data_IF_608662158314
#
_entry.id   IF_608662158314
#
_cell.length_a   1.000
_cell.length_b   1.000
_cell.length_c   1.000
_cell.angle_alpha   90.00
_cell.angle_beta   90.00
_cell.angle_gamma   90.00
#
_symmetry.space_group_name_H-M   'P 1'
#
loop_
_entity.id
_entity.type
_entity.pdbx_description
1 polymer ?
#
# COMPACT_ATOMS: atom_id res chain seq x y z
N UNK A 1 25.13 -27.20 -56.87
CA UNK A 1 26.22 -27.26 -55.96
C UNK A 1 25.54 -26.13 -55.46
N UNK A 2 24.62 -25.98 -54.08
CA UNK A 2 23.47 -24.95 -53.85
C UNK A 2 24.24 -24.02 -52.66
N UNK A 3 24.55 -22.56 -53.11
CA UNK A 3 25.40 -22.10 -52.52
C UNK A 3 24.58 -21.91 -51.29
N UNK A 4 24.70 -21.78 -49.45
CA UNK A 4 23.61 -21.47 -48.33
C UNK A 4 24.24 -20.25 -48.35
N UNK A 5 22.96 -18.79 -48.48
CA UNK A 5 23.46 -17.59 -47.95
C UNK A 5 23.37 -18.13 -46.71
N UNK A 6 24.31 -18.39 -45.70
CA UNK A 6 24.59 -17.82 -44.63
C UNK A 6 24.41 -16.62 -44.28
N UNK A 7 23.88 -15.90 -43.30
CA UNK A 7 24.44 -14.55 -42.39
C UNK A 7 25.75 -14.37 -42.22
N UNK A 8 26.61 -13.52 -41.50
CA UNK A 8 27.86 -13.61 -41.19
C UNK A 8 27.35 -13.41 -39.27
N UNK A 9 28.00 -14.57 -39.02
CA UNK A 9 27.53 -15.15 -37.41
C UNK A 9 27.76 -13.28 -36.57
N UNK A 10 28.74 -12.47 -37.29
CA UNK A 10 28.76 -11.02 -36.73
C UNK A 10 27.62 -10.11 -36.42
N UNK A 11 26.32 -10.78 -37.27
CA UNK A 11 25.08 -9.95 -37.41
C UNK A 11 23.68 -10.73 -36.53
N UNK A 12 24.35 -12.07 -35.69
CA UNK A 12 23.62 -12.67 -35.62
C UNK A 12 23.79 -11.77 -33.65
N UNK A 13 23.06 -11.32 -32.48
CA UNK A 13 23.15 -11.03 -31.78
C UNK A 13 23.32 -12.04 -30.66
N UNK A 14 24.17 -12.43 -29.35
CA UNK A 14 24.11 -13.48 -28.77
C UNK A 14 23.03 -13.48 -27.49
N UNK A 15 22.46 -14.38 -26.93
CA UNK A 15 21.45 -14.30 -26.11
C UNK A 15 21.74 -13.19 -25.58
N UNK A 16 22.18 -13.07 -24.67
CA UNK A 16 23.04 -11.59 -23.75
C UNK A 16 22.67 -10.23 -24.72
N UNK A 17 23.02 -10.12 -25.61
CA UNK A 17 22.69 -8.72 -26.27
C UNK A 17 20.91 -9.11 -26.79
N UNK A 18 20.42 -10.09 -26.64
CA UNK A 18 18.83 -10.17 -27.07
C UNK A 18 18.18 -10.05 -25.67
N UNK A 19 18.52 -10.39 -25.00
CA UNK A 19 18.01 -10.27 -23.41
C UNK A 19 18.08 -9.32 -23.14
N UNK A 20 19.38 -7.96 -23.09
CA UNK A 20 19.24 -7.45 -23.02
C UNK A 20 18.77 -6.07 -24.30
N UNK A 21 18.13 -6.34 -25.34
CA UNK A 21 17.21 -5.24 -26.34
C UNK A 21 16.22 -5.74 -25.72
N UNK A 22 15.71 -6.87 -25.12
CA UNK A 22 14.19 -7.28 -25.09
C UNK A 22 14.34 -6.49 -23.26
N UNK A 23 14.79 -6.50 -22.96
CA UNK A 23 14.78 -5.55 -21.16
C UNK A 23 14.58 -4.45 -21.15
N UNK A 24 15.31 -3.68 -22.61
CA UNK A 24 15.16 -2.37 -23.02
C UNK A 24 13.66 -1.95 -23.71
N UNK A 25 13.16 -2.80 -24.52
CA UNK A 25 12.04 -3.01 -24.75
C UNK A 25 10.84 -3.01 -24.08
N UNK A 26 11.07 -3.73 -23.06
CA UNK A 26 10.40 -3.68 -22.09
C UNK A 26 10.24 -2.21 -21.24
N UNK A 27 10.67 -1.33 -20.70
CA UNK A 27 11.34 -0.09 -20.47
C UNK A 27 11.13 0.96 -21.24
N UNK A 28 10.67 0.35 -22.84
CA UNK A 28 10.08 1.10 -23.84
C UNK A 28 8.42 2.17 -23.49
N UNK A 29 8.68 3.29 -23.64
CA UNK A 29 7.25 4.10 -23.62
C UNK A 29 6.03 3.54 -23.61
N UNK A 30 5.97 2.80 -25.28
CA UNK A 30 4.62 1.93 -25.10
C UNK A 30 4.29 1.00 -24.08
N UNK A 31 5.14 0.16 -23.70
CA UNK A 31 5.39 -0.87 -22.71
C UNK A 31 5.06 -0.28 -21.13
N UNK A 32 5.35 1.07 -20.99
CA UNK A 32 5.04 1.51 -19.83
C UNK A 32 3.95 2.26 -20.07
N UNK A 33 3.57 2.84 -20.91
CA UNK A 33 1.79 3.43 -20.94
C UNK A 33 1.12 2.22 -21.12
N UNK A 34 1.00 0.87 -21.82
CA UNK A 34 0.28 -0.28 -21.72
C UNK A 34 0.23 -0.46 -20.41
N UNK A 35 0.91 -1.03 -19.58
CA UNK A 35 0.80 -1.15 -18.04
C UNK A 35 0.36 -0.41 -17.69
N UNK A 36 0.78 0.98 -17.55
CA UNK A 36 0.08 1.73 -16.55
C UNK A 36 -1.60 1.51 -16.82
N UNK A 37 -2.08 1.80 -18.58
CA UNK A 37 -3.75 1.30 -18.39
C UNK A 37 -4.27 0.35 -18.09
N UNK A 38 -3.65 -0.86 -18.20
CA UNK A 38 -3.96 -2.07 -17.42
C UNK A 38 -3.90 -2.18 -16.12
N UNK A 39 -2.71 -1.00 -15.07
CA UNK A 39 -2.61 -1.19 -13.94
C UNK A 39 -3.93 -0.17 -13.38
N UNK A 40 -4.23 0.70 -13.99
CA UNK A 40 -5.42 1.49 -13.77
C UNK A 40 -6.82 0.53 -14.57
N UNK A 41 -7.06 -0.06 -15.25
CA UNK A 41 -8.43 -0.91 -15.57
C UNK A 41 -8.36 -1.95 -14.09
N UNK A 42 -7.12 -2.34 -13.54
CA UNK A 42 -6.98 -3.30 -12.85
C UNK A 42 -8.00 -2.57 -11.21
N UNK A 43 -7.37 -1.40 -10.71
CA UNK A 43 -7.86 -0.19 -10.39
C UNK A 43 -9.34 -0.13 -10.10
N UNK A 44 -9.76 0.08 -11.19
CA UNK A 44 -11.33 -0.03 -11.29
C UNK A 44 -12.09 -1.25 -10.93
N UNK A 45 -11.51 -2.33 -11.33
CA UNK A 45 -12.36 -3.44 -11.40
C UNK A 45 -12.73 -3.75 -9.35
N UNK A 46 -11.22 -3.99 -8.78
CA UNK A 46 -11.27 -3.36 -7.63
C UNK A 46 -12.26 -2.48 -7.38
N UNK A 47 -12.09 -1.01 -7.39
CA UNK A 47 -12.60 -0.18 -6.84
C UNK A 47 -14.50 -0.86 -7.11
N UNK A 48 -15.10 -0.96 -8.39
CA UNK A 48 -16.12 -1.94 -8.74
C UNK A 48 -16.85 -2.75 -7.47
N UNK A 49 -15.48 -3.80 -7.57
CA UNK A 49 -16.52 -4.94 -6.64
C UNK A 49 -16.31 -4.25 -5.38
N UNK A 50 -15.65 -3.20 -4.89
CA UNK A 50 -15.53 -2.31 -3.57
C UNK A 50 -17.06 -1.23 -3.79
N UNK A 51 -17.45 -0.96 -4.49
CA UNK A 51 -18.02 -0.15 -4.82
C UNK A 51 -19.00 0.55 -3.49
N UNK A 52 -18.87 0.18 -2.11
CA UNK A 52 -19.75 0.74 -1.27
C UNK A 52 -18.18 1.52 -0.64
N UNK A 53 -17.00 1.90 -0.74
CA UNK A 53 -16.21 2.26 -0.34
C UNK A 53 -15.16 3.13 -1.20
N UNK A 54 -14.84 4.41 -0.76
CA UNK A 54 -14.29 5.67 -1.44
C UNK A 54 -13.15 5.21 -2.44
N UNK A 55 -12.67 5.02 -3.32
CA UNK A 55 -11.58 5.18 -3.89
C UNK A 55 -10.46 6.10 -3.72
N UNK A 56 -9.20 6.15 -2.91
CA UNK A 56 -8.44 6.62 -2.87
C UNK A 56 -7.10 6.78 -3.52
N UNK A 57 -6.43 8.17 -3.90
CA UNK A 57 -4.87 7.72 -4.53
C UNK A 57 -4.32 8.45 -4.15
N UNK A 58 -3.25 7.64 -3.59
CA UNK A 58 -1.79 7.78 -2.91
C UNK A 58 -1.02 8.84 -3.84
N UNK A 59 -1.00 9.69 -3.33
CA UNK A 59 -0.45 11.16 -4.29
C UNK A 59 1.18 10.73 -4.81
N UNK A 60 1.56 10.08 -3.72
CA UNK A 60 3.27 9.40 -4.74
C UNK A 60 3.10 8.80 -5.90
N UNK A 61 2.50 7.70 -6.23
CA UNK A 61 2.51 6.87 -7.58
C UNK A 61 0.73 6.57 -7.81
N UNK A 62 0.05 6.24 -6.73
CA UNK A 62 -1.22 6.19 -7.13
C UNK A 62 -2.17 6.61 -7.83
N UNK A 63 -2.46 8.12 -8.18
CA UNK A 63 -3.01 9.00 -8.68
C UNK A 63 -2.88 8.25 -10.44
N UNK A 64 -1.78 8.20 -10.86
CA UNK A 64 -1.69 7.27 -12.21
C UNK A 64 -2.40 7.02 -12.72
N UNK A 65 -3.05 5.70 -11.76
CA UNK A 65 -3.65 4.34 -12.22
C UNK A 65 -5.61 4.88 -11.67
N UNK A 66 -5.42 6.48 -11.06
CA UNK A 66 -7.66 6.58 -10.51
C UNK A 66 -7.87 7.82 -11.45
N UNK A 67 -8.29 7.35 -12.27
CA UNK A 67 -8.98 8.83 -13.35
C UNK A 67 -9.85 9.73 -12.20
N UNK A 68 -10.97 8.77 -11.92
CA UNK A 68 -11.75 9.76 -10.62
C UNK A 68 -11.75 9.37 -9.26
N UNK A 69 -10.81 9.98 -8.56
CA UNK A 69 -10.20 9.40 -6.99
C UNK A 69 -11.77 10.34 -6.30
N UNK A 70 -12.09 9.44 -5.26
CA UNK A 70 -13.16 9.92 -4.09
C UNK A 70 -12.65 11.11 -2.87
N UNK A 71 -11.10 10.71 -3.05
CA UNK A 71 -10.01 11.53 -2.32
C UNK A 71 -8.35 10.97 -2.62
N UNK A 72 -7.39 11.93 -2.12
CA UNK A 72 -5.86 11.65 -2.41
C UNK A 72 -5.85 11.61 -0.69
N UNK A 73 -4.84 10.62 -0.46
CA UNK A 73 -3.88 10.92 0.73
C UNK A 73 -2.51 10.81 0.27
N UNK A 74 -1.71 10.99 1.26
CA UNK A 74 -0.06 11.12 0.83
C UNK A 74 1.26 9.86 2.04
N UNK A 75 0.19 8.64 1.91
CA UNK A 75 1.85 7.68 1.98
C UNK A 75 2.79 7.59 1.34
N UNK A 76 3.71 7.63 2.26
CA UNK A 76 5.51 7.71 1.74
C UNK A 76 5.84 6.38 2.35
N UNK A 77 6.47 5.33 0.91
CA UNK A 77 7.15 4.41 1.24
C UNK A 77 8.08 4.26 1.75
N UNK A 78 8.70 5.42 1.82
CA UNK A 78 10.54 5.44 2.60
C UNK A 78 9.93 5.30 4.51
N UNK A 79 8.43 5.78 4.91
CA UNK A 79 8.61 5.91 6.70
C UNK A 79 8.08 4.17 6.77
N UNK A 80 8.49 3.54 5.85
CA UNK A 80 8.21 1.84 6.12
C UNK A 80 9.21 0.82 6.08
N UNK A 81 10.34 1.81 5.19
CA UNK A 81 11.76 0.83 5.30
C UNK A 81 12.17 0.04 6.16
N UNK A 82 12.63 -1.20 5.86
CA UNK A 82 13.41 -1.88 7.61
C UNK A 82 14.20 -1.18 8.14
N UNK A 83 14.16 -1.23 8.97
CA UNK A 83 15.11 -0.67 9.81
C UNK A 83 14.85 0.71 9.98
N UNK A 84 14.32 1.58 9.09
CA UNK A 84 13.88 2.51 9.84
C UNK A 84 12.03 3.16 9.64
N UNK A 85 11.50 2.52 10.31
CA UNK A 85 10.59 2.72 10.47
C UNK A 85 9.53 4.11 10.95
N UNK A 86 9.20 5.05 10.42
CA UNK A 86 8.26 6.57 11.16
C UNK A 86 7.35 6.72 11.03
N UNK A 87 6.43 7.71 11.86
CA UNK A 87 4.94 8.04 11.64
C UNK A 87 5.21 9.43 10.89
N UNK A 88 4.80 9.80 10.17
CA UNK A 88 4.86 11.00 9.95
C UNK A 88 3.86 11.89 10.51
N UNK A 89 4.45 13.17 11.04
CA UNK A 89 3.34 14.13 11.99
C UNK A 89 3.13 15.23 11.31
N UNK A 90 3.66 15.56 9.83
CA UNK A 90 3.44 16.53 9.27
C UNK A 90 2.44 15.87 7.83
N UNK A 91 2.61 14.32 7.59
CA UNK A 91 1.37 13.79 6.76
C UNK A 91 0.54 12.97 7.16
N UNK A 92 -0.04 13.17 8.43
CA UNK A 92 -1.12 12.41 9.46
C UNK A 92 -2.19 11.77 8.78
N UNK A 93 -2.60 11.90 7.28
CA UNK A 93 -3.88 11.30 6.78
C UNK A 93 -4.81 11.34 6.88
N UNK A 94 -5.13 12.36 8.48
CA UNK A 94 -6.58 12.11 8.93
C UNK A 94 -8.28 12.51 8.35
N UNK A 95 -7.48 12.76 7.36
CA UNK A 95 -9.04 12.78 6.09
C UNK A 95 -9.20 11.75 5.87
N UNK A 96 -7.94 10.82 5.20
CA UNK A 96 -8.36 9.37 4.81
C UNK A 96 -9.13 8.50 5.97
N UNK A 97 -8.97 8.85 7.09
CA UNK A 97 -9.39 8.11 8.50
C UNK A 97 -10.79 8.49 8.90
N UNK A 98 -11.09 9.74 8.71
CA UNK A 98 -12.36 10.33 8.30
C UNK A 98 -13.21 9.51 7.08
N UNK A 99 -12.62 9.67 6.38
CA UNK A 99 -13.59 9.51 5.02
C UNK A 99 -13.92 7.88 5.03
N UNK A 100 -12.86 7.10 5.79
CA UNK A 100 -12.96 5.64 5.95
C UNK A 100 -13.65 5.26 7.27
N UNK A 101 -13.95 5.65 7.82
CA UNK A 101 -14.96 6.13 8.96
C UNK A 101 -16.52 6.49 8.72
N UNK A 102 -16.38 7.44 8.14
CA UNK A 102 -18.04 7.92 7.11
C UNK A 102 -18.75 6.59 6.21
N UNK A 103 -17.52 5.97 5.29
CA UNK A 103 -18.39 4.64 4.42
C UNK A 103 -17.61 3.74 5.17
N UNK A 104 -17.72 3.17 6.53
CA UNK A 104 -17.33 1.89 6.95
C UNK A 104 -16.12 1.51 6.19
N UNK A 105 -14.88 2.19 5.32
CA UNK A 105 -13.91 1.45 4.72
C UNK A 105 -13.57 2.31 3.71
N UNK A 106 -12.15 2.53 3.23
CA UNK A 106 -11.34 2.67 1.94
C UNK A 106 -10.90 2.06 0.84
N UNK A 107 -10.70 2.38 -0.05
CA UNK A 107 -9.84 1.40 -1.03
C UNK A 107 -8.38 2.45 -1.08
N UNK A 108 -7.42 1.99 -1.24
CA UNK A 108 -6.21 2.92 -1.47
C UNK A 108 -5.23 2.18 -3.07
N UNK A 109 -5.25 3.20 -3.68
CA UNK A 109 -4.17 2.52 -4.27
C UNK A 109 -2.85 3.10 -4.99
N UNK A 110 -1.86 2.73 -5.14
CA UNK A 110 -0.58 3.03 -4.80
C UNK A 110 0.50 1.98 -6.01
N UNK A 111 1.29 2.29 -6.27
CA UNK A 111 1.88 1.97 -7.27
C UNK A 111 3.39 1.13 -6.60
N UNK A 112 3.73 0.25 -7.58
CA UNK A 112 5.06 -0.94 -6.89
C UNK A 112 5.98 -0.73 -7.85
N UNK A 113 6.71 -0.60 -7.28
CA UNK A 113 8.07 -1.10 -7.82
C UNK A 113 8.54 -2.10 -8.42
N UNK A 114 8.86 -2.53 -9.98
CA UNK A 114 9.21 -3.64 -10.39
C UNK A 114 9.64 -4.99 -9.49
N UNK A 115 9.76 -5.92 -8.88
CA UNK A 115 9.83 -7.03 -8.27
C UNK A 115 9.56 -6.97 -6.90
N UNK A 116 8.41 -6.05 -6.24
CA UNK A 116 7.76 -6.24 -5.08
C UNK A 116 6.45 -5.87 -5.52
N UNK A 117 5.52 -7.09 -5.37
CA UNK A 117 3.85 -7.21 -4.90
C UNK A 117 3.16 -5.78 -4.69
N UNK A 118 4.19 -5.27 -3.35
CA UNK A 118 3.12 -4.04 -2.95
C UNK A 118 4.41 -2.68 -2.60
N UNK A 119 4.13 -1.84 -2.79
CA UNK A 119 5.44 -0.73 -2.05
C UNK A 119 5.44 -1.04 -0.69
N UNK A 120 6.28 -0.51 0.45
CA UNK A 120 6.64 -0.49 1.86
C UNK A 120 5.22 0.48 2.22
N UNK A 121 4.83 1.30 1.68
CA UNK A 121 3.78 2.48 1.66
C UNK A 121 2.55 1.47 2.40
N UNK A 122 2.43 0.61 1.78
CA UNK A 122 1.31 -0.81 1.66
C UNK A 122 1.13 -1.63 2.85
N UNK A 123 2.40 -2.29 2.09
CA UNK A 123 2.98 -3.03 3.43
C UNK A 123 3.18 -3.01 4.73
N UNK A 124 3.73 -1.76 5.12
CA UNK A 124 3.74 -1.05 6.46
C UNK A 124 3.70 0.20 6.99
N UNK A 125 4.02 0.85 5.70
CA UNK A 125 3.36 2.76 6.26
C UNK A 125 1.78 2.96 6.99
N UNK A 126 0.72 2.22 6.35
CA UNK A 126 -0.40 2.39 6.05
C UNK A 126 -0.78 1.53 7.46
N UNK A 127 -0.10 0.57 7.58
CA UNK A 127 -0.31 -0.39 8.63
C UNK A 127 0.43 0.17 9.96
N UNK A 128 1.37 0.88 10.00
CA UNK A 128 1.58 1.66 11.15
C UNK A 128 0.85 2.59 11.22
N UNK A 129 0.82 3.02 10.30
CA UNK A 129 -0.89 4.60 10.78
C UNK A 129 -1.79 3.75 11.31
N UNK A 130 -2.53 3.11 10.55
CA UNK A 130 -3.83 2.23 11.15
C UNK A 130 -3.40 1.96 12.82
N UNK A 131 -2.75 1.16 13.07
CA UNK A 131 -1.86 0.81 14.72
C UNK A 131 -2.21 2.24 15.74
N UNK A 132 -1.31 3.31 14.85
CA UNK A 132 -1.21 4.22 15.45
C UNK A 132 -2.37 4.85 15.81
N UNK A 133 -3.48 4.99 15.23
CA UNK A 133 -4.75 5.46 14.96
C UNK A 133 -5.66 4.59 15.68
N UNK A 134 -5.72 3.51 15.70
CA UNK A 134 -6.32 2.64 16.60
C UNK A 134 -6.17 3.03 17.93
N UNK A 135 -4.77 2.92 18.75
CA UNK A 135 -4.36 3.02 20.00
C UNK A 135 -4.71 4.34 20.28
N UNK A 136 -4.54 5.30 19.56
CA UNK A 136 -4.80 6.90 20.10
C UNK A 136 -6.86 6.66 20.11
N UNK A 137 -7.43 6.32 18.71
CA UNK A 137 -8.93 6.29 19.17
C UNK A 137 -9.18 5.06 20.82
N UNK A 138 -8.16 4.55 20.75
CA UNK A 138 -9.04 3.86 21.83
C UNK A 138 -8.54 4.58 23.82
N UNK A 139 -7.51 5.27 23.47
CA UNK A 139 -7.03 5.89 24.42
C UNK A 139 -8.14 7.12 24.75
N UNK A 140 -8.94 7.42 23.67
CA UNK A 140 -9.93 9.09 24.05
C UNK A 140 -11.45 8.05 24.20
N UNK A 141 -11.30 6.51 24.34
CA UNK A 141 -12.59 5.88 24.64
C UNK A 141 -13.56 6.09 23.37
N UNK A 142 -12.99 6.19 22.09
CA UNK A 142 -13.85 6.24 20.67
C UNK A 142 -14.09 4.89 19.94
N UNK A 143 -13.24 3.80 20.40
CA UNK A 143 -13.21 2.85 20.17
C UNK A 143 -13.76 1.83 21.28
N UNK A 144 -14.94 1.02 21.26
CA UNK A 144 -15.23 0.04 22.14
C UNK A 144 -14.63 -0.77 22.55
N UNK A 145 -14.06 -1.47 23.04
CA UNK A 145 -13.16 -2.58 23.61
C UNK A 145 -14.30 -3.61 23.22
N UNK A 146 -14.47 -4.35 22.10
CA UNK A 146 -15.36 -5.52 22.06
C UNK A 146 -15.25 -6.72 23.25
N UNK A 147 -15.92 -6.13 23.69
CA UNK A 147 -16.41 -7.43 24.81
C UNK A 147 -17.61 -8.62 23.66
N UNK A 148 -16.90 -9.77 22.82
CA UNK A 148 -17.06 -10.63 22.32
C UNK A 148 -16.24 -11.95 21.31
N UNK A 149 -16.47 -12.79 22.28
CA UNK A 149 -16.39 -14.14 21.37
C UNK A 149 -14.98 -14.49 20.41
N UNK A 150 -13.90 -13.80 20.01
CA UNK A 150 -12.85 -14.60 19.49
C UNK A 150 -11.53 -14.09 20.12
N UNK A 151 -11.00 -14.81 21.04
CA UNK A 151 -9.92 -14.33 22.18
C UNK A 151 -8.32 -13.11 22.03
N UNK A 152 -8.81 -12.92 20.53
CA UNK A 152 -7.75 -12.26 20.06
C UNK A 152 -7.45 -10.71 20.18
N UNK A 153 -9.01 -10.36 20.78
CA UNK A 153 -9.62 -8.71 20.20
C UNK A 153 -8.84 -7.56 20.78
N UNK A 154 -8.87 -7.98 21.57
CA UNK A 154 -8.51 -7.07 22.97
C UNK A 154 -7.38 -6.09 23.61
N UNK A 155 -5.93 -7.07 22.82
CA UNK A 155 -4.73 -6.31 23.32
C UNK A 155 -3.73 -5.34 22.10
N UNK A 156 -3.40 -4.48 22.88
CA UNK A 156 -2.46 -3.12 22.30
C UNK A 156 -1.98 -4.27 21.16
N UNK A 157 -1.17 -5.82 21.54
CA UNK A 157 -0.23 -6.46 20.22
C UNK A 157 -0.93 -6.36 19.15
N UNK A 158 -2.49 -6.36 19.18
CA UNK A 158 -3.27 -6.77 17.66
C UNK A 158 -3.60 -5.64 17.14
N UNK A 159 -3.02 -4.36 17.61
CA UNK A 159 -3.35 -3.06 16.94
C UNK A 159 -2.46 -3.20 15.78
N UNK A 160 -1.04 -3.42 15.54
CA UNK A 160 -0.28 -3.53 14.31
C UNK A 160 -0.32 -4.88 13.43
N UNK A 161 -1.00 -4.87 12.62
CA UNK A 161 -1.35 -6.31 11.28
C UNK A 161 -0.66 -5.66 10.13
N UNK A 162 0.74 -6.71 9.99
CA UNK A 162 1.17 -6.61 9.18
C UNK A 162 0.81 -7.60 7.91
N UNK A 163 1.31 -7.33 6.97
CA UNK A 163 0.58 -8.70 5.81
C UNK A 163 2.04 -9.95 5.84
N UNK A 164 1.29 -10.99 5.50
CA UNK A 164 1.76 -12.22 6.03
C UNK A 164 3.07 -12.38 5.39
N UNK A 165 3.74 -11.81 4.70
CA UNK A 165 5.41 -11.80 3.89
C UNK A 165 5.58 -11.23 4.44
N UNK A 166 5.53 -10.09 5.28
CA UNK A 166 6.20 -9.17 5.93
C UNK A 166 6.81 -9.95 7.63
N UNK A 167 8.73 -10.74 7.75
CA UNK A 167 8.68 -11.45 8.53
C UNK A 167 7.62 -10.70 10.30
N UNK A 168 7.64 -11.39 11.03
CA UNK A 168 7.11 -11.42 12.57
C UNK A 168 8.37 -10.46 13.30
N UNK A 169 9.65 -10.52 12.99
CA UNK A 169 10.78 -10.01 13.99
C UNK A 169 10.56 -8.37 13.37
N UNK A 170 9.85 -7.99 11.99
CA UNK A 170 10.08 -6.64 11.91
C UNK A 170 8.81 -6.07 12.59
N UNK A 171 7.73 -6.93 12.98
CA UNK A 171 6.47 -6.06 13.28
C UNK A 171 6.91 -6.36 15.16
N UNK A 172 8.10 -7.57 15.79
CA UNK A 172 8.30 -7.24 17.13
C UNK A 172 9.62 -5.59 17.36
N UNK A 173 10.45 -5.37 15.87
CA UNK A 173 10.62 -4.16 16.27
C UNK A 173 9.86 -2.65 16.49
N UNK A 174 8.76 -3.01 15.44
CA UNK A 174 7.83 -1.82 14.44
C UNK A 174 7.46 -1.42 16.13
N UNK A 175 6.93 -2.54 17.09
CA UNK A 175 5.61 -2.37 18.12
C UNK A 175 6.14 -1.38 19.34
N UNK A 176 7.41 -1.83 19.58
CA UNK A 176 7.46 -0.82 20.71
C UNK A 176 7.57 0.55 20.52
N UNK A 177 7.52 1.01 19.22
CA UNK A 177 7.47 2.30 18.45
C UNK A 177 6.33 3.37 18.58
N UNK A 178 4.76 2.28 18.47
CA UNK A 178 3.87 2.86 18.26
C UNK A 178 3.34 3.86 19.52
N UNK A 179 3.78 3.80 20.43
CA UNK A 179 3.13 4.66 21.91
C UNK A 179 3.99 5.98 21.96
N UNK A 180 5.25 5.46 21.19
CA UNK A 180 6.10 7.09 20.81
C UNK A 180 5.16 8.08 20.19
N UNK A 181 5.07 7.27 19.10
CA UNK A 181 4.17 7.78 17.84
C UNK A 181 2.78 8.20 18.15
N UNK A 182 1.76 7.89 18.84
CA UNK A 182 0.35 8.26 19.56
C UNK A 182 0.61 9.32 20.39
N UNK A 183 2.23 9.53 21.06
CA UNK A 183 2.21 10.74 21.63
C UNK A 183 2.25 11.71 20.56
N UNK A 184 3.25 11.75 19.61
CA UNK A 184 3.51 12.32 19.13
C UNK A 184 2.36 13.26 17.94
N UNK A 185 1.12 12.07 17.74
CA UNK A 185 0.14 12.70 17.09
C UNK A 185 -0.83 13.45 18.20
N UNK A 186 -0.92 12.94 19.37
CA UNK A 186 -1.37 14.02 20.42
C UNK A 186 -0.51 15.15 20.74
N UNK A 187 0.25 15.39 20.45
CA UNK A 187 1.06 16.34 20.73
C UNK A 187 1.10 17.80 19.15
N UNK A 188 0.58 17.33 18.49
CA UNK A 188 0.59 17.57 17.08
C UNK A 188 -0.93 18.04 16.67
N UNK A 189 -1.65 17.37 16.86
CA UNK A 189 -3.45 17.41 16.96
C UNK A 189 -4.18 17.62 17.89
N UNK A 190 -4.60 18.74 18.19
CA UNK A 190 -5.64 18.92 19.03
C UNK A 190 -7.21 17.40 19.18
N UNK A 191 -7.31 17.34 20.78
CA UNK A 191 -8.23 16.22 20.74
C UNK A 191 -9.80 16.33 19.84
N UNK A 192 -10.18 17.53 19.92
CA UNK A 192 -10.98 17.16 19.09
C UNK A 192 -11.03 16.98 17.85
N UNK A 193 -10.18 17.66 16.97
CA UNK A 193 -9.74 17.51 15.56
C UNK A 193 -9.52 15.47 15.52
N UNK A 194 -8.57 15.31 16.71
CA UNK A 194 -8.91 13.22 16.93
C UNK A 194 -10.01 13.09 16.72
N UNK A 195 -11.02 13.52 18.04
CA UNK A 195 -12.45 12.56 17.70
C UNK A 195 -13.00 12.69 16.51
N UNK A 196 -13.19 14.20 15.91
CA UNK A 196 -13.68 14.29 14.56
C UNK A 196 -12.99 13.00 13.36
N UNK A 197 -12.10 12.95 13.47
CA UNK A 197 -11.39 11.77 12.18
C UNK A 197 -11.04 10.75 12.64
N UNK A 198 -10.74 10.18 14.05
CA UNK A 198 -10.44 8.72 14.37
C UNK A 198 -11.16 8.18 14.18
N UNK A 199 -11.12 6.69 13.80
CA UNK A 199 -12.17 5.70 13.71
C UNK A 199 -12.93 5.25 14.68
N UNK A 200 -13.89 4.74 14.72
CA UNK A 200 -15.05 3.88 16.01
C UNK A 200 -15.04 2.56 15.91
N UNK A 201 -13.83 1.50 14.66
CA UNK A 201 -13.85 0.17 14.87
C UNK A 201 -12.33 0.23 14.57
N UNK A 202 -11.89 -0.70 14.97
CA UNK A 202 -10.47 -0.71 14.41
C UNK A 202 -9.87 -0.82 13.17
N UNK A 203 -9.28 0.21 12.35
CA UNK A 203 -8.55 -0.11 10.97
C UNK A 203 -7.82 -1.53 10.92
N UNK A 204 -8.51 -2.29 9.80
CA UNK A 204 -7.69 -3.23 9.50
C UNK A 204 -7.46 -3.14 8.19
N UNK A 205 -6.30 -3.37 8.04
CA UNK A 205 -5.58 -2.90 6.20
C UNK A 205 -5.83 -4.52 5.57
N UNK A 206 -6.25 -4.57 4.28
CA UNK A 206 -6.14 -6.06 3.50
C UNK A 206 -5.68 -5.51 2.24
N UNK A 207 -4.80 -6.53 2.04
CA UNK A 207 -3.89 -6.22 0.27
C UNK A 207 -4.75 -6.92 -0.41
N UNK A 208 -5.05 -6.18 -1.83
CA UNK A 208 -5.48 -6.63 -3.07
C UNK A 208 -4.48 -6.66 -3.98
N UNK A 209 -3.82 -7.68 -4.58
CA UNK A 209 -2.52 -7.61 -5.95
C UNK A 209 -3.60 -8.16 -6.96
N UNK A 210 -3.06 -7.73 -8.02
CA UNK A 210 -3.13 -8.98 -9.67
C UNK A 210 -2.49 -10.02 -9.70
N UNK A 211 -3.20 -11.55 -9.54
CA UNK A 211 -2.55 -12.58 -9.76
C UNK A 211 -1.17 -11.79 -10.99
N UNK A 212 -0.41 -12.09 -10.84
CA UNK A 212 0.58 -12.74 -11.81
C UNK A 212 0.42 -13.50 -12.70
N UNK A 213 -0.39 -13.32 -14.16
CA UNK A 213 0.09 -14.14 -15.20
C UNK A 213 1.06 -14.79 -15.07
N UNK A 214 1.33 -15.98 -14.78
CA UNK A 214 2.17 -16.92 -15.19
C UNK A 214 1.36 -16.83 -16.88
N UNK A 215 2.58 -16.41 -17.45
CA UNK A 215 2.07 -16.36 -19.03
C UNK A 215 2.15 -18.03 -19.33
N UNK A 216 1.20 -18.42 -20.05
CA UNK A 216 0.53 -19.69 -20.39
C UNK A 216 1.27 -19.97 -21.46
N UNK A 217 2.09 -21.01 -21.65
CA UNK A 217 3.04 -21.04 -22.93
C UNK A 217 4.02 -21.44 -23.15
#
# INVERSE_FOLDING_TARGET
>A
MSETYGLPQSLIPSMTQTLRAMKRLELGVYNCVASAVHDAQFVEQVAACRARWPLLANVRCGAWYVERPSGVCAFKSTDGHSGNWSFSTVRLNLHTAAEARRAGGCVIADATRRGKVFPDAMSKTIPIWAAVLNRAARALGLVEGGEEEDGDGTRPEHDLRLPPWIPASEREQILPKIDAWVTDLRGVCCEETLRQCLPRKPLRCYWIAQQASEAAS
#
